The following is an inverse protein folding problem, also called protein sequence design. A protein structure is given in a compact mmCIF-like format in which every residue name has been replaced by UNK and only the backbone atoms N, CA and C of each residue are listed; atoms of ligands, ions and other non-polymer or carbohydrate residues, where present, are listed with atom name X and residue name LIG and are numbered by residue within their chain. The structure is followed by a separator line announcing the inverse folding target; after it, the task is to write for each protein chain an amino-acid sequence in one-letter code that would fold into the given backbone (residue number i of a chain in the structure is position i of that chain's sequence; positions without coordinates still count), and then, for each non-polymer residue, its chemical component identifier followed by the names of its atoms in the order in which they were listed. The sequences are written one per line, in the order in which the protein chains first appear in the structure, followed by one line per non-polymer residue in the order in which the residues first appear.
data_IF_617691232513
#
_entry.id   IF_617691232513
#
_cell.length_a   1.000
_cell.length_b   1.000
_cell.length_c   1.000
_cell.angle_alpha   90.00
_cell.angle_beta   90.00
_cell.angle_gamma   90.00
#
_symmetry.space_group_name_H-M   'P 1'
#
loop_
_entity.id
_entity.type
_entity.pdbx_description
1 polymer ?
#
# COMPACT_ATOMS: atom_id res chain seq x y z
N UNK A 1 35.42 5.96 23.91
CA UNK A 1 35.77 4.24 23.15
C UNK A 1 34.16 4.00 23.09
N UNK A 2 33.62 4.37 22.29
CA UNK A 2 32.11 4.13 22.22
C UNK A 2 31.93 2.78 22.09
N UNK A 3 31.23 1.87 22.34
CA UNK A 3 30.50 0.43 21.88
C UNK A 3 29.28 1.12 22.13
N UNK A 4 28.22 0.57 20.85
CA UNK A 4 27.68 1.15 20.53
C UNK A 4 26.42 -0.06 20.67
N UNK A 5 25.65 0.28 21.26
CA UNK A 5 24.13 -0.43 21.84
C UNK A 5 23.51 -0.51 20.60
N UNK A 6 23.47 -1.84 19.27
CA UNK A 6 22.24 -2.00 18.56
C UNK A 6 21.29 -2.11 19.21
N UNK A 7 20.17 -1.39 19.44
CA UNK A 7 19.02 -1.23 19.61
C UNK A 7 18.36 -1.73 18.30
N UNK A 8 18.21 -3.25 17.76
CA UNK A 8 17.01 -3.84 17.19
C UNK A 8 15.73 -3.69 17.86
N UNK A 9 15.45 -2.74 17.43
CA UNK A 9 13.52 -2.46 17.43
C UNK A 9 13.06 -3.00 16.79
N UNK A 10 13.01 -4.45 17.26
CA UNK A 10 11.66 -5.19 16.58
C UNK A 10 10.61 -4.51 15.98
N UNK A 11 10.54 -4.66 15.09
CA UNK A 11 9.18 -4.07 14.63
C UNK A 11 8.37 -4.78 14.73
N UNK A 12 6.95 -4.38 15.66
CA UNK A 12 5.55 -5.29 15.52
C UNK A 12 5.08 -5.32 14.27
N UNK A 13 4.55 -6.47 13.91
CA UNK A 13 3.32 -6.53 13.06
C UNK A 13 2.66 -5.44 13.35
N UNK A 14 2.50 -4.57 12.28
CA UNK A 14 1.55 -2.91 12.47
C UNK A 14 -0.12 -3.67 11.93
N UNK A 15 -0.82 -4.05 12.52
CA UNK A 15 -2.42 -3.96 12.68
C UNK A 15 -2.85 -2.20 12.45
N UNK A 16 -3.16 -2.00 10.76
CA UNK A 16 -3.50 -0.61 10.65
C UNK A 16 -5.25 -0.74 11.18
N UNK A 17 -5.51 -1.62 12.18
CA UNK A 17 -7.54 -1.41 12.87
C UNK A 17 -7.02 -1.42 14.20
N UNK A 18 -5.76 -0.31 15.06
CA UNK A 18 -6.27 -0.13 16.12
C UNK A 18 -6.97 1.03 16.23
N UNK A 19 -7.99 1.14 17.61
CA UNK A 19 -8.77 2.63 17.89
C UNK A 19 -8.03 3.88 17.64
N UNK A 20 -6.60 3.50 17.85
CA UNK A 20 -5.78 4.80 17.65
C UNK A 20 -5.91 5.34 16.42
N UNK A 21 -6.20 4.47 14.93
CA UNK A 21 -5.56 5.31 13.87
C UNK A 21 -7.10 5.57 13.65
N UNK A 22 -7.88 5.77 14.22
CA UNK A 22 -9.04 6.80 14.38
C UNK A 22 -9.26 8.38 14.45
N UNK A 23 -8.34 8.29 15.33
CA UNK A 23 -7.81 9.69 15.99
C UNK A 23 -7.69 10.45 15.38
N UNK A 24 -6.22 9.66 14.50
CA UNK A 24 -5.26 10.55 13.20
C UNK A 24 -4.91 9.95 12.24
N UNK A 25 -5.05 10.20 11.30
CA UNK A 25 -5.28 10.00 9.53
C UNK A 25 -3.54 9.33 9.79
N UNK A 26 -3.94 8.01 8.76
CA UNK A 26 -2.25 7.88 8.11
C UNK A 26 -1.29 9.01 7.54
N UNK A 27 -0.01 9.27 7.62
CA UNK A 27 0.65 9.77 6.92
C UNK A 27 0.96 9.39 6.04
N UNK A 28 1.76 10.06 4.77
CA UNK A 28 1.93 9.26 3.77
C UNK A 28 3.27 9.70 3.87
N UNK A 29 4.54 8.52 3.85
CA UNK A 29 5.97 8.98 3.28
C UNK A 29 6.20 9.07 1.72
N UNK A 30 7.53 9.97 1.95
CA UNK A 30 7.97 9.91 0.64
C UNK A 30 9.47 9.64 0.68
N UNK A 31 10.12 9.45 -0.31
CA UNK A 31 11.90 9.85 0.08
C UNK A 31 12.17 10.77 -0.24
N UNK A 32 13.11 11.30 -0.38
CA UNK A 32 13.56 12.61 -0.65
C UNK A 32 13.02 13.37 -2.50
N UNK A 33 13.23 12.25 -2.87
CA UNK A 33 12.50 13.02 -4.52
C UNK A 33 11.39 12.74 -4.64
N UNK A 34 10.66 12.51 -3.60
CA UNK A 34 9.11 12.44 -4.07
C UNK A 34 8.34 11.16 -4.33
N UNK A 35 9.21 10.19 -4.54
CA UNK A 35 8.51 8.92 -4.80
C UNK A 35 7.75 8.45 -3.37
N UNK A 36 6.88 7.92 -3.50
CA UNK A 36 5.88 7.47 -2.55
C UNK A 36 6.33 5.94 -1.62
N UNK A 37 6.70 5.88 -0.85
CA UNK A 37 7.29 4.79 -0.32
C UNK A 37 6.06 4.21 1.02
N UNK A 38 5.68 4.53 2.05
CA UNK A 38 4.63 3.79 2.88
C UNK A 38 3.69 4.74 4.09
N UNK A 39 2.35 4.12 4.32
CA UNK A 39 1.99 4.97 5.62
C UNK A 39 2.56 4.84 6.93
N UNK A 40 2.46 5.62 7.55
CA UNK A 40 3.09 5.56 8.87
C UNK A 40 2.15 6.44 10.01
N UNK A 41 2.53 5.80 11.17
CA UNK A 41 1.08 7.11 12.24
C UNK A 41 1.82 8.20 12.61
N UNK A 42 0.78 8.75 13.53
CA UNK A 42 1.16 9.86 14.23
C UNK A 42 2.31 9.79 14.95
N UNK A 43 2.22 8.69 15.53
CA UNK A 43 3.57 8.41 16.53
C UNK A 43 4.50 8.36 15.73
N UNK A 44 4.70 7.86 14.49
CA UNK A 44 6.11 7.80 14.08
C UNK A 44 6.78 9.39 13.25
N UNK A 45 5.42 9.80 12.54
CA UNK A 45 5.85 11.01 12.34
C UNK A 45 6.08 12.11 13.14
N UNK A 46 6.05 12.43 14.70
CA UNK A 46 6.41 13.24 15.89
C UNK A 46 7.64 12.64 16.04
N UNK A 47 8.09 11.16 15.94
CA UNK A 47 9.42 10.72 15.89
C UNK A 47 10.32 11.37 14.62
N UNK A 48 10.16 11.37 13.22
CA UNK A 48 10.84 11.97 12.32
C UNK A 48 10.89 13.34 12.45
N UNK A 49 9.92 13.65 12.78
CA UNK A 49 10.04 15.30 13.24
C UNK A 49 10.85 15.47 14.54
N UNK A 50 10.70 15.08 15.12
CA UNK A 50 11.67 15.28 16.77
C UNK A 50 13.02 15.04 16.40
N UNK A 51 13.26 13.82 15.41
CA UNK A 51 14.86 13.55 15.31
C UNK A 51 15.06 14.75 13.60
N UNK A 52 14.74 15.66 13.47
CA UNK A 52 14.91 17.06 12.66
C UNK A 52 14.87 15.76 11.23
N UNK A 53 14.68 14.46 11.38
CA UNK A 53 14.31 13.91 9.59
C UNK A 53 13.74 14.26 8.61
N UNK A 54 12.70 15.11 8.73
CA UNK A 54 12.05 15.25 7.71
C UNK A 54 12.74 16.53 6.68
N UNK A 55 12.66 15.88 5.71
CA UNK A 55 13.35 16.63 4.55
C UNK A 55 12.43 18.08 3.94
N UNK A 56 11.17 17.91 3.55
CA UNK A 56 10.53 19.04 3.21
C UNK A 56 8.66 18.27 3.11
N UNK A 57 7.98 18.92 3.03
CA UNK A 57 6.47 18.61 3.96
C UNK A 57 5.80 18.88 2.39
N UNK A 58 4.83 18.32 1.85
CA UNK A 58 3.73 18.08 1.44
C UNK A 58 1.98 18.52 1.64
N UNK A 59 1.31 18.63 0.59
CA UNK A 59 -0.05 18.69 1.10
C UNK A 59 -0.63 19.23 1.66
N UNK A 60 -2.16 19.27 1.76
CA UNK A 60 -3.03 20.48 2.22
C UNK A 60 -3.67 20.00 3.86
N UNK A 61 -3.36 18.76 4.65
CA UNK A 61 -3.64 19.01 5.67
C UNK A 61 -2.59 18.46 6.45
N UNK A 62 -2.97 19.18 7.66
CA UNK A 62 -1.47 18.68 8.87
C UNK A 62 -2.51 18.36 10.41
N UNK A 63 -1.93 18.04 11.16
CA UNK A 63 -2.36 17.60 12.37
C UNK A 63 -1.19 17.88 13.52
N UNK A 64 -1.84 18.27 14.26
CA UNK A 64 -1.10 18.95 15.87
C UNK A 64 -1.05 17.64 17.18
N UNK A 65 -0.23 17.61 17.31
CA UNK A 65 -0.01 16.78 18.85
C UNK A 65 0.48 17.18 19.56
N UNK A 66 -0.36 17.07 20.63
CA UNK A 66 0.24 17.38 22.19
C UNK A 66 1.02 16.74 22.77
N UNK A 67 1.98 17.17 22.92
CA UNK A 67 3.13 16.06 24.26
C UNK A 67 2.84 16.91 26.02
N UNK A 68 4.08 16.57 26.50
CA UNK A 68 4.29 16.87 28.03
C UNK A 68 3.66 18.45 28.14
N UNK A 69 3.30 18.77 29.09
CA UNK A 69 3.72 20.22 29.62
C UNK A 69 4.71 20.33 30.24
N UNK A 70 5.78 21.54 30.17
CA UNK A 70 6.72 21.91 31.00
C UNK A 70 5.90 22.25 32.41
N UNK A 71 7.06 22.19 33.43
CA UNK A 71 6.46 22.53 34.94
C UNK A 71 7.26 23.92 35.32
N UNK A 72 8.37 24.13 34.92
CA UNK A 72 8.74 25.29 35.03
C UNK A 72 8.59 26.30 34.01
N UNK A 73 8.09 26.33 32.55
CA UNK A 73 7.46 27.45 32.06
C UNK A 73 5.70 26.96 31.65
N UNK A 74 5.14 26.10 32.12
CA UNK A 74 3.90 26.07 32.19
C UNK A 74 3.31 25.72 30.90
N UNK A 75 4.45 25.62 29.42
CA UNK A 75 4.20 25.35 28.29
C UNK A 75 3.63 24.19 27.40
N UNK A 76 3.41 23.49 27.03
CA UNK A 76 2.58 22.25 26.23
C UNK A 76 4.04 21.90 24.86
N UNK A 77 4.30 21.06 25.06
CA UNK A 77 5.44 20.50 23.58
C UNK A 77 4.06 20.15 22.48
N UNK A 78 4.14 20.95 21.63
CA UNK A 78 3.37 20.25 20.64
C UNK A 78 4.49 19.62 19.14
N UNK A 79 3.49 19.08 18.22
CA UNK A 79 4.06 18.82 16.99
C UNK A 79 3.31 19.05 16.10
N UNK A 80 3.48 19.70 14.81
CA UNK A 80 2.80 19.78 13.82
C UNK A 80 3.14 18.79 12.74
N UNK A 81 2.15 17.56 12.22
CA UNK A 81 3.22 17.00 11.36
C UNK A 81 1.84 17.13 9.68
N UNK A 82 2.09 17.35 8.59
CA UNK A 82 1.75 17.58 7.43
C UNK A 82 0.79 15.78 7.01
N UNK A 83 0.11 15.82 5.92
CA UNK A 83 -0.48 14.36 5.78
C UNK A 83 0.40 13.83 4.96
N UNK A 84 1.69 14.18 4.53
CA UNK A 84 2.81 13.86 3.41
C UNK A 84 3.63 14.91 3.26
N UNK A 85 4.73 13.59 3.98
CA UNK A 85 6.53 14.14 4.35
C UNK A 85 7.37 13.04 3.95
N UNK A 86 8.32 13.41 3.75
CA UNK A 86 9.84 13.29 2.60
C UNK A 86 10.40 13.18 3.88
N UNK A 87 11.37 11.97 3.43
CA UNK A 87 12.44 11.84 4.80
C UNK A 87 13.28 11.47 4.43
N UNK A 88 14.94 12.53 5.31
CA UNK A 88 16.04 11.85 4.45
C UNK A 88 16.88 10.71 5.15
N UNK A 89 17.56 10.31 3.84
CA UNK A 89 18.47 9.52 4.33
C UNK A 89 18.64 8.04 4.79
N UNK A 90 19.28 6.98 4.81
CA UNK A 90 19.47 5.82 5.04
C UNK A 90 18.56 4.85 5.84
N UNK A 91 17.68 5.78 6.62
CA UNK A 91 16.73 5.39 7.73
C UNK A 91 15.56 4.03 6.86
N UNK A 92 15.72 4.50 5.52
CA UNK A 92 14.71 4.24 4.16
C UNK A 92 15.08 3.24 3.30
N UNK A 93 16.69 3.11 3.73
CA UNK A 93 17.66 1.93 2.37
C UNK A 93 17.23 0.74 3.27
N UNK A 94 16.27 0.21 3.66
CA UNK A 94 16.34 -0.69 4.11
C UNK A 94 15.00 -1.46 3.01
N UNK A 95 16.00 -1.88 1.80
CA UNK A 95 15.00 -2.89 0.49
C UNK A 95 14.37 -2.21 -0.17
N UNK A 96 14.99 -1.80 -1.42
CA UNK A 96 14.50 -1.70 -2.67
C UNK A 96 13.49 -0.85 -2.74
N UNK A 97 13.61 0.03 -3.62
CA UNK A 97 12.53 1.65 -4.03
C UNK A 97 11.65 0.58 -5.30
N UNK A 98 11.73 -0.66 -5.38
CA UNK A 98 11.08 -1.47 -6.86
C UNK A 98 10.08 -2.38 -5.61
N UNK A 99 9.63 -2.16 -4.32
CA UNK A 99 9.33 -3.13 -3.98
C UNK A 99 7.62 -3.20 -4.54
N UNK A 100 7.29 -3.74 -5.93
CA UNK A 100 6.16 -4.51 -6.70
C UNK A 100 5.46 -5.33 -4.98
N UNK A 101 4.10 -4.83 -5.11
CA UNK A 101 3.72 -5.71 -3.63
C UNK A 101 3.99 -7.09 -3.74
N UNK A 102 3.72 -7.30 -2.33
CA UNK A 102 4.11 -9.27 -2.35
C UNK A 102 2.84 -10.07 -2.90
N UNK A 103 2.42 -10.59 -3.85
CA UNK A 103 1.64 -11.48 -4.47
C UNK A 103 1.29 -12.33 -3.87
N UNK A 104 -0.18 -11.56 -3.07
CA UNK A 104 -1.34 -12.40 -1.68
C UNK A 104 -2.27 -12.47 -2.31
N UNK A 105 -3.52 -13.01 -1.96
CA UNK A 105 -4.53 -13.23 -2.52
C UNK A 105 -5.17 -11.74 -1.86
N UNK A 106 -4.87 -11.30 -1.27
CA UNK A 106 -5.61 -10.11 -0.47
C UNK A 106 -5.53 -8.98 -1.72
N UNK A 107 -3.82 -8.50 -1.87
CA UNK A 107 -3.38 -7.55 -2.70
C UNK A 107 -3.83 -7.77 -4.45
N UNK A 108 -3.93 -9.52 -4.77
CA UNK A 108 -4.55 -9.71 -5.88
C UNK A 108 -6.07 -9.02 -6.03
N UNK A 109 -6.48 -9.60 -5.26
CA UNK A 109 -7.92 -9.42 -5.35
C UNK A 109 -8.57 -7.43 -5.47
N UNK A 110 -7.42 -6.90 -4.47
CA UNK A 110 -7.62 -5.11 -4.48
C UNK A 110 -7.14 -4.55 -6.10
N UNK A 111 -5.97 -5.31 -6.63
CA UNK A 111 -5.42 -5.24 -7.84
C UNK A 111 -6.95 -5.21 -8.79
N UNK A 112 -7.18 -6.56 -8.78
CA UNK A 112 -8.35 -6.73 -9.96
C UNK A 112 -10.04 -5.73 -9.28
N UNK A 113 -9.95 -5.20 -8.13
CA UNK A 113 -11.08 -4.88 -7.64
C UNK A 113 -12.42 -5.75 -7.17
N UNK A 114 -11.62 -6.62 -7.13
CA UNK A 114 -12.68 -7.98 -6.61
C UNK A 114 -14.27 -7.89 -7.54
N UNK A 115 -13.21 -8.09 -8.75
CA UNK A 115 -14.05 -8.31 -10.23
C UNK A 115 -13.47 -9.22 -10.70
N UNK A 116 -14.48 -10.72 -10.79
CA UNK A 116 -14.11 -11.49 -11.71
C UNK A 116 -13.15 -11.38 -13.34
N UNK A 117 -12.03 -11.83 -13.57
CA UNK A 117 -11.65 -12.14 -15.24
C UNK A 117 -12.07 -12.64 -15.88
N UNK A 118 -13.32 -12.71 -15.85
CA UNK A 118 -13.73 -13.70 -16.51
C UNK A 118 -15.21 -13.45 -17.19
N UNK A 119 -16.26 -13.03 -15.78
CA UNK A 119 -17.58 -12.88 -15.79
C UNK A 119 -17.71 -11.59 -15.42
N UNK A 120 -17.08 -10.53 -15.25
CA UNK A 120 -16.98 -9.44 -14.68
C UNK A 120 -17.96 -9.07 -13.38
N UNK A 121 -18.27 -10.33 -12.83
CA UNK A 121 -19.19 -9.94 -11.89
C UNK A 121 -18.28 -9.45 -10.32
N UNK A 122 -18.88 -8.73 -9.75
CA UNK A 122 -17.60 -8.49 -8.33
C UNK A 122 -18.32 -9.33 -6.99
N UNK A 123 -17.09 -9.44 -6.61
CA UNK A 123 -17.50 -10.57 -5.31
C UNK A 123 -17.67 -10.15 -4.06
N UNK A 124 -17.40 -10.82 -3.37
CA UNK A 124 -16.47 -10.73 -1.52
C UNK A 124 -15.38 -11.62 -1.64
N UNK A 125 -14.58 -10.98 -1.06
CA UNK A 125 -13.10 -11.56 -0.83
C UNK A 125 -13.02 -12.98 -0.51
N UNK A 126 -14.06 -13.19 0.65
CA UNK A 126 -14.39 -14.94 0.56
C UNK A 126 -15.07 -15.71 -0.65
N UNK A 127 -15.35 -14.96 -1.86
CA UNK A 127 -15.72 -15.89 -2.63
C UNK A 127 -15.06 -16.13 -3.81
N UNK A 128 -14.23 -15.32 -4.35
CA UNK A 128 -12.65 -15.10 -4.95
C UNK A 128 -12.38 -16.38 -4.16
N UNK A 129 -10.81 -16.43 -5.49
CA UNK A 129 -9.66 -17.07 -5.93
C UNK A 129 -9.04 -16.77 -7.00
N UNK A 130 -7.92 -17.17 -6.37
CA UNK A 130 -6.63 -17.08 -7.55
C UNK A 130 -6.52 -17.71 -8.73
N UNK A 131 -6.73 -17.87 -9.66
CA UNK A 131 -6.60 -18.45 -10.85
C UNK A 131 -5.18 -17.77 -11.60
N UNK A 132 -4.70 -18.81 -12.31
CA UNK A 132 -3.84 -19.14 -13.13
C UNK A 132 -3.93 -19.46 -14.52
N UNK A 133 -4.05 -18.03 -15.44
CA UNK A 133 -4.15 -17.52 -16.90
C UNK A 133 -3.67 -18.72 -17.76
N UNK A 134 -2.32 -19.26 -17.82
CA UNK A 134 -1.61 -20.41 -17.60
C UNK A 134 -1.77 -21.14 -16.29
N UNK A 135 -2.12 -22.51 -16.67
CA UNK A 135 -1.95 -23.38 -15.22
C UNK A 135 -0.56 -24.09 -14.60
N UNK A 136 -0.70 -23.74 -13.72
CA UNK A 136 0.95 -24.77 -13.28
C UNK A 136 0.88 -25.85 -13.57
N UNK A 137 -0.17 -27.03 -14.04
CA UNK A 137 0.19 -28.00 -15.00
C UNK A 137 0.75 -28.04 -16.45
N UNK A 138 0.87 -27.06 -16.45
CA UNK A 138 1.11 -26.08 -18.36
C UNK A 138 2.42 -25.66 -17.52
N UNK A 139 3.20 -25.64 -16.64
CA UNK A 139 4.45 -25.06 -16.26
C UNK A 139 4.23 -23.36 -15.72
N UNK A 140 3.01 -22.92 -16.00
CA UNK A 140 2.26 -21.57 -15.46
C UNK A 140 2.86 -21.10 -13.78
N UNK A 141 4.06 -20.05 -14.12
CA UNK A 141 3.99 -19.38 -12.65
C UNK A 141 3.36 -18.62 -11.82
N UNK A 142 3.30 -18.68 -10.70
CA UNK A 142 2.79 -17.82 -9.57
C UNK A 142 3.43 -16.16 -9.96
N UNK A 143 2.81 -15.46 -10.73
CA UNK A 143 2.95 -13.97 -10.71
C UNK A 143 2.24 -12.93 -10.88
N UNK A 144 2.66 -11.61 -10.89
CA UNK A 144 1.06 -11.17 -11.61
C UNK A 144 1.11 -10.81 -12.57
N UNK A 145 1.71 -11.31 -13.39
CA UNK A 145 1.36 -11.23 -15.02
C UNK A 145 0.91 -12.39 -15.48
N UNK A 146 0.62 -13.37 -14.58
CA UNK A 146 -0.01 -14.66 -14.86
C UNK A 146 -1.14 -15.05 -13.90
N UNK A 147 -1.73 -14.41 -12.93
CA UNK A 147 -2.77 -14.61 -11.97
C UNK A 147 -3.61 -13.30 -11.85
N UNK A 148 -4.75 -13.79 -11.96
CA UNK A 148 -6.12 -13.33 -11.74
C UNK A 148 -7.07 -13.54 -10.80
N UNK A 149 -7.65 -12.69 -10.78
CA UNK A 149 -9.25 -13.02 -9.57
C UNK A 149 -9.75 -13.50 -10.42
N UNK A 150 -10.77 -14.66 -9.58
CA UNK A 150 -11.75 -15.38 -10.61
C UNK A 150 -12.76 -15.64 -9.66
N UNK A 151 -14.10 -15.66 -10.08
CA UNK A 151 -15.03 -16.56 -8.94
C UNK A 151 -14.81 -17.95 -9.22
N UNK A 152 -15.68 -18.76 -8.02
CA UNK A 152 -15.09 -19.88 -8.15
C UNK A 152 -15.59 -20.90 -9.21
N UNK A 153 -17.05 -20.63 -9.57
CA UNK A 153 -17.64 -21.12 -10.89
C UNK A 153 -17.06 -20.77 -12.18
N UNK A 154 -16.33 -19.66 -12.35
CA UNK A 154 -15.61 -19.37 -13.29
C UNK A 154 -14.43 -20.28 -13.42
N UNK A 155 -13.44 -20.42 -12.19
CA UNK A 155 -12.56 -21.41 -11.68
C UNK A 155 -12.24 -22.57 -11.79
N UNK A 156 -13.09 -22.92 -11.73
CA UNK A 156 -13.75 -24.62 -11.57
C UNK A 156 -14.34 -24.95 -13.55
N UNK A 157 -14.93 -23.99 -13.88
CA UNK A 157 -15.25 -23.92 -15.47
C UNK A 157 -13.50 -23.74 -16.10
N UNK A 158 -12.60 -22.94 -15.68
CA UNK A 158 -11.56 -23.14 -16.53
C UNK A 158 -10.54 -24.44 -16.25
N UNK A 159 -10.83 -24.65 -14.81
CA UNK A 159 -9.62 -26.10 -14.06
C UNK A 159 -8.17 -25.91 -14.78
N UNK A 160 -7.79 -26.61 -15.59
CA UNK A 160 -5.83 -26.99 -15.92
C UNK A 160 -6.03 -27.00 -17.14
N UNK A 161 -7.18 -26.13 -17.49
CA UNK A 161 -6.77 -25.48 -19.26
C UNK A 161 -6.30 -24.69 -19.27
N UNK A 162 -5.70 -24.00 -20.59
CA UNK A 162 -5.81 -22.86 -21.33
C UNK A 162 -7.21 -21.95 -21.59
N UNK A 163 -6.90 -20.57 -21.93
CA UNK A 163 -7.99 -19.95 -22.30
C UNK A 163 -8.50 -20.31 -23.25
N UNK A 164 -7.80 -20.79 -24.11
CA UNK A 164 -8.33 -20.70 -25.47
C UNK A 164 -9.01 -22.66 -26.03
N UNK A 165 -8.62 -23.48 -24.59
CA UNK A 165 -9.14 -24.88 -24.51
C UNK A 165 -10.52 -24.59 -23.36
N UNK A 166 -10.54 -23.71 -22.91
CA UNK A 166 -11.64 -23.33 -21.74
C UNK A 166 -12.73 -22.60 -22.41
N UNK A 167 -12.40 -22.17 -23.64
CA UNK A 167 -13.30 -21.14 -24.79
C UNK A 167 -13.52 -20.45 -23.75
N UNK A 168 -12.50 -19.42 -23.05
CA UNK A 168 -12.59 -18.16 -21.99
C UNK A 168 -11.98 -17.05 -22.56
N UNK A 169 -12.28 -15.93 -21.93
CA UNK A 169 -11.36 -14.93 -22.58
C UNK A 169 -11.38 -13.67 -20.83
N UNK A 170 -10.36 -13.36 -21.50
CA UNK A 170 -10.34 -12.41 -20.06
C UNK A 170 -10.42 -10.71 -20.48
N UNK A 171 -11.40 -10.22 -19.15
CA UNK A 171 -11.89 -9.15 -19.77
C UNK A 171 -11.07 -7.94 -19.18
N UNK A 172 -9.48 -8.32 -18.65
CA UNK A 172 -8.58 -7.18 -18.40
C UNK A 172 -7.73 -7.78 -18.62
N UNK A 173 -6.55 -7.62 -18.88
CA UNK A 173 -5.34 -7.78 -19.17
C UNK A 173 -4.19 -7.84 -17.16
N UNK A 174 -4.16 -9.10 -17.12
CA UNK A 174 -3.18 -8.80 -15.53
C UNK A 174 -1.49 -7.92 -15.79
N UNK A 175 -1.29 -7.21 -14.32
CA UNK A 175 -0.51 -5.91 -14.54
C UNK A 175 0.45 -6.41 -13.29
N UNK A 176 1.72 -5.60 -13.15
CA UNK A 176 2.24 -5.60 -11.92
C UNK A 176 1.70 -4.24 -11.41
N UNK A 177 1.20 -4.29 -10.22
CA UNK A 177 1.05 -3.35 -9.61
C UNK A 177 2.65 -2.22 -9.25
N UNK A 178 2.30 -0.54 -9.33
CA UNK A 178 3.47 0.02 -8.35
C UNK A 178 2.89 0.41 -7.43
N UNK A 179 4.08 0.63 -6.81
CA UNK A 179 3.91 1.19 -5.11
C UNK A 179 2.96 2.31 -4.66
N UNK A 180 2.87 2.98 -5.36
CA UNK A 180 1.44 4.24 -5.16
C UNK A 180 0.53 3.58 -5.50
N UNK A 181 0.10 2.75 -6.25
CA UNK A 181 -1.12 1.70 -6.66
C UNK A 181 -0.96 0.96 -5.09
N UNK A 182 -0.33 0.39 -4.60
CA UNK A 182 -0.41 -0.44 -3.44
C UNK A 182 -0.41 0.43 -2.29
N UNK A 183 -0.22 1.59 -2.09
CA UNK A 183 -0.74 2.32 -0.92
C UNK A 183 -1.84 2.97 -1.21
N UNK A 184 -2.18 2.97 -2.51
CA UNK A 184 -3.62 3.01 -2.78
C UNK A 184 -4.64 2.13 -2.15
N UNK A 185 -4.45 0.60 -2.54
CA UNK A 185 -4.99 -0.38 -1.92
C UNK A 185 -5.44 -0.74 -0.75
N UNK A 186 -3.52 -0.61 -0.28
CA UNK A 186 -3.67 -1.17 1.12
C UNK A 186 -4.56 0.16 2.04
N UNK A 187 -4.84 1.38 1.82
CA UNK A 187 -5.28 2.15 3.23
C UNK A 187 -7.03 2.49 2.56
N UNK A 188 -7.55 2.11 3.10
CA UNK A 188 -8.83 2.31 3.04
C UNK A 188 -9.42 3.72 3.23
N UNK A 189 -8.48 4.86 4.48
CA UNK A 189 -9.37 5.58 4.68
C UNK A 189 -7.76 6.96 4.15
N UNK A 190 -7.62 7.14 2.89
CA UNK A 190 -6.93 8.05 2.33
C UNK A 190 -7.58 9.36 2.06
N UNK A 191 -6.96 10.55 2.58
CA UNK A 191 -7.02 11.61 2.37
C UNK A 191 -6.87 12.45 1.13
N UNK A 192 -7.99 13.36 0.76
CA UNK A 192 -8.12 13.66 -0.40
C UNK A 192 -6.65 14.07 -1.20
N UNK A 193 -5.77 15.00 -0.75
CA UNK A 193 -4.76 15.18 -0.72
C UNK A 193 -3.57 14.57 -1.55
N UNK A 194 -3.38 13.53 -0.42
CA UNK A 194 -2.86 12.50 -0.55
C UNK A 194 -3.17 11.04 -1.38
N UNK A 195 -4.78 10.98 -1.57
CA UNK A 195 -5.43 10.55 -3.11
C UNK A 195 -4.94 10.79 -4.75
N UNK A 196 -4.54 12.26 -4.55
CA UNK A 196 -4.19 13.29 -5.72
C UNK A 196 -3.16 13.02 -5.94
N UNK A 197 -1.90 13.04 -5.22
CA UNK A 197 -0.72 12.92 -4.78
C UNK A 197 -0.40 11.36 -5.26
N UNK A 198 -0.86 10.60 -4.79
CA UNK A 198 -0.80 8.97 -5.41
C UNK A 198 -1.26 8.98 -6.47
N UNK A 199 -1.89 9.39 -7.01
CA UNK A 199 -2.45 9.18 -8.28
C UNK A 199 -1.80 9.66 -9.59
N UNK A 200 -0.97 10.69 -9.17
CA UNK A 200 -0.17 11.30 -10.04
C UNK A 200 1.09 9.98 -10.50
N UNK A 201 1.19 9.27 -9.08
CA UNK A 201 2.57 8.07 -9.20
C UNK A 201 1.97 6.91 -9.82
N UNK A 202 0.67 6.51 -9.90
CA UNK A 202 0.27 5.72 -10.73
C UNK A 202 0.74 5.01 -12.02
N UNK A 203 0.78 4.12 -12.72
CA UNK A 203 0.96 3.40 -13.99
C UNK A 203 -0.10 3.51 -14.82
N UNK A 204 0.09 4.51 -16.20
CA UNK A 204 -1.20 4.59 -16.93
C UNK A 204 -1.87 3.39 -16.84
N UNK A 205 -1.14 2.02 -17.30
CA UNK A 205 -2.36 0.47 -17.38
C UNK A 205 -2.74 0.30 -15.99
N UNK A 206 -2.69 1.25 -14.68
CA UNK A 206 -3.69 0.61 -13.93
C UNK A 206 -4.83 0.76 -13.81
N UNK A 207 -5.60 -0.47 -13.50
CA UNK A 207 -7.37 -0.27 -12.97
C UNK A 207 -7.61 0.69 -12.71
N UNK A 208 -6.52 1.68 -11.87
CA UNK A 208 -7.35 2.58 -10.58
C UNK A 208 -7.67 4.04 -11.74
N UNK A 209 -6.95 4.43 -12.89
CA UNK A 209 -7.90 5.39 -13.47
C UNK A 209 -9.35 4.95 -14.28
N UNK A 210 -9.29 3.39 -14.51
CA UNK A 210 -10.59 3.33 -14.94
C UNK A 210 -12.01 3.24 -14.41
N UNK A 211 -11.52 3.68 -13.18
CA UNK A 211 -12.99 4.32 -12.46
C UNK A 211 -13.08 6.03 -12.49
N UNK A 212 -14.34 5.86 -13.78
CA UNK A 212 -15.41 6.96 -13.86
C UNK A 212 -16.63 6.65 -14.01
#
# INVERSE_FOLDING_TARGET
MHAGHDLHLHEPAFSIFSDEAKRFPLILTLDQNGIPHRWITWQHAVWYYAKQRVAWETGSKAFTVNGGKSRETGETSTVTAASIIAIRGKAMAIKGFNQVPPLNNRELFHRDRHVCAYCGGLFSHARLTRDHVIPYSRRGQDTWMNVVTSCRNCNERKGSRLLEEANMQLLYAPYVPNRAEFLILANRRILVDQMEFLKQHVAAQSRIHLAA
#
